data_IF_799505663909
#
_entry.id   IF_799505663909
#
_cell.length_a   1.000
_cell.length_b   1.000
_cell.length_c   1.000
_cell.angle_alpha   90.00
_cell.angle_beta   90.00
_cell.angle_gamma   90.00
#
_symmetry.space_group_name_H-M   'P 1'
#
loop_
_entity.id
_entity.type
_entity.pdbx_description
1 polymer ?
#
# COMPACT_ATOMS: atom_id res chain seq x y z
N UNK A 1 -27.57 -42.29 33.29
CA UNK A 1 -27.67 -42.42 31.87
C UNK A 1 -26.20 -41.53 31.09
N UNK A 2 -25.43 -42.17 30.96
CA UNK A 2 -24.23 -41.72 30.39
C UNK A 2 -24.27 -41.53 29.35
N UNK A 3 -23.94 -40.19 28.25
CA UNK A 3 -24.22 -39.53 27.06
C UNK A 3 -22.37 -39.38 26.89
N UNK A 4 -22.27 -40.66 25.91
CA UNK A 4 -21.10 -40.98 25.08
C UNK A 4 -20.39 -39.70 24.05
N UNK A 5 -19.70 -39.01 24.24
CA UNK A 5 -19.09 -38.11 23.03
C UNK A 5 -18.73 -38.61 21.99
N UNK A 6 -18.43 -38.37 20.42
CA UNK A 6 -18.42 -38.50 18.99
C UNK A 6 -16.88 -38.17 19.25
N UNK A 7 -16.25 -39.50 18.80
CA UNK A 7 -14.80 -39.21 18.32
C UNK A 7 -14.48 -38.83 16.91
N UNK A 8 -13.25 -38.06 17.05
CA UNK A 8 -13.04 -37.51 15.67
C UNK A 8 -12.65 -38.63 14.42
N UNK A 9 -12.62 -38.40 13.16
CA UNK A 9 -12.03 -39.02 12.17
C UNK A 9 -10.82 -38.55 11.57
N UNK A 10 -9.87 -39.56 11.10
CA UNK A 10 -8.34 -39.18 11.07
C UNK A 10 -8.75 -38.43 9.79
N UNK A 11 -8.03 -37.37 9.46
CA UNK A 11 -7.84 -36.72 8.19
C UNK A 11 -6.53 -37.63 7.13
N UNK A 12 -7.39 -37.62 5.69
CA UNK A 12 -6.58 -38.38 4.78
C UNK A 12 -5.94 -37.42 4.25
N UNK A 13 -4.40 -37.43 4.62
CA UNK A 13 -3.55 -36.67 3.95
C UNK A 13 -3.34 -37.26 2.23
N UNK A 14 -3.55 -36.25 1.63
CA UNK A 14 -3.30 -36.26 -0.33
C UNK A 14 -1.97 -35.97 -0.80
N UNK A 15 -0.93 -36.20 -0.77
CA UNK A 15 0.50 -35.58 -1.70
C UNK A 15 0.00 -35.81 -2.75
N UNK A 16 -0.04 -34.47 -3.64
CA UNK A 16 0.19 -34.77 -4.98
C UNK A 16 1.11 -33.28 -5.56
N UNK A 17 2.43 -34.37 -5.78
CA UNK A 17 3.39 -33.60 -6.62
C UNK A 17 3.22 -33.41 -7.91
N UNK A 18 3.58 -32.30 -8.70
CA UNK A 18 3.58 -32.33 -10.23
C UNK A 18 4.73 -31.41 -10.00
N UNK A 19 6.25 -32.14 -10.79
CA UNK A 19 7.02 -31.57 -11.46
C UNK A 19 6.63 -30.90 -13.13
N UNK A 20 7.54 -30.14 -13.06
CA UNK A 20 6.78 -29.20 -14.49
C UNK A 20 8.39 -27.88 -14.64
N UNK A 21 9.21 -28.35 -14.89
CA UNK A 21 9.97 -27.78 -16.11
C UNK A 21 10.50 -26.45 -16.37
N UNK A 22 11.66 -26.18 -16.19
CA UNK A 22 12.34 -24.90 -16.78
C UNK A 22 12.08 -24.89 -18.17
N UNK A 23 12.19 -24.26 -18.86
CA UNK A 23 12.76 -23.42 -20.39
C UNK A 23 13.24 -22.32 -20.28
N UNK A 24 14.34 -22.17 -20.62
CA UNK A 24 15.58 -21.27 -20.69
C UNK A 24 15.47 -21.28 -22.46
N UNK A 25 15.25 -19.78 -22.34
CA UNK A 25 15.39 -19.44 -24.05
C UNK A 25 16.85 -18.23 -23.90
N UNK A 26 17.63 -19.06 -24.45
CA UNK A 26 18.78 -17.80 -25.02
C UNK A 26 18.37 -17.59 -26.22
N UNK A 27 19.09 -16.12 -26.37
CA UNK A 27 18.83 -15.70 -27.91
C UNK A 27 19.77 -14.32 -28.42
N UNK A 28 20.44 -14.74 -28.68
CA UNK A 28 21.68 -13.92 -28.89
C UNK A 28 21.70 -12.94 -30.06
N UNK A 29 22.67 -11.59 -29.94
CA UNK A 29 23.43 -10.80 -30.69
C UNK A 29 22.67 -10.48 -32.03
N UNK A 30 22.96 -8.75 -31.99
CA UNK A 30 23.52 -8.47 -33.32
C UNK A 30 23.94 -7.05 -33.03
N UNK A 31 25.14 -6.98 -33.50
CA UNK A 31 25.74 -5.90 -33.22
C UNK A 31 25.54 -4.95 -34.71
N UNK A 32 25.50 -3.65 -34.85
CA UNK A 32 25.25 -3.45 -35.99
C UNK A 32 25.81 -1.49 -35.91
N UNK A 33 27.26 -1.87 -36.29
CA UNK A 33 28.29 -0.70 -36.21
C UNK A 33 27.77 0.20 -38.05
N UNK A 34 27.44 1.01 -37.98
CA UNK A 34 27.77 2.06 -38.99
C UNK A 34 28.02 3.66 -38.82
N UNK A 35 29.34 4.01 -39.04
CA UNK A 35 30.32 5.35 -38.97
C UNK A 35 30.02 5.76 -40.26
N UNK A 36 29.53 6.94 -40.11
CA UNK A 36 30.24 7.99 -41.41
C UNK A 36 30.05 9.06 -41.06
N UNK A 37 31.03 9.98 -40.79
CA UNK A 37 31.83 11.05 -40.63
C UNK A 37 32.54 11.30 -42.77
N UNK A 38 33.26 12.45 -43.05
CA UNK A 38 32.50 14.13 -43.09
C UNK A 38 32.49 14.54 -43.96
N UNK A 39 32.25 16.02 -44.19
CA UNK A 39 33.01 16.42 -44.99
C UNK A 39 32.81 18.49 -44.92
N UNK A 40 33.95 18.75 -44.88
CA UNK A 40 34.24 20.82 -45.19
C UNK A 40 33.92 20.64 -46.19
N UNK A 41 33.88 22.14 -46.26
CA UNK A 41 34.10 23.17 -46.74
C UNK A 41 32.96 24.47 -46.99
N UNK A 42 33.21 25.79 -46.52
CA UNK A 42 34.49 26.62 -47.11
C UNK A 42 33.69 28.07 -47.43
N UNK A 43 34.00 28.85 -46.92
CA UNK A 43 34.04 30.20 -47.07
C UNK A 43 32.84 31.04 -47.55
N UNK A 44 32.64 32.40 -46.91
CA UNK A 44 31.95 33.38 -47.23
C UNK A 44 31.75 34.35 -46.19
N UNK A 45 32.87 35.57 -45.90
CA UNK A 45 33.15 36.68 -45.43
C UNK A 45 31.71 37.37 -46.64
N UNK A 46 31.00 38.07 -45.44
CA UNK A 46 30.25 39.49 -45.80
C UNK A 46 29.99 40.57 -44.79
N UNK A 47 30.72 41.77 -44.58
CA UNK A 47 29.99 42.46 -43.75
C UNK A 47 29.17 42.67 -42.39
N UNK A 48 29.83 43.18 -41.77
CA UNK A 48 28.97 44.26 -40.25
C UNK A 48 28.07 45.29 -40.55
N UNK A 49 26.38 44.86 -39.80
CA UNK A 49 25.59 45.33 -40.13
C UNK A 49 25.47 46.22 -38.34
N UNK A 50 25.67 47.22 -37.99
CA UNK A 50 24.67 47.49 -36.69
C UNK A 50 23.62 47.27 -36.80
N UNK A 51 22.91 46.75 -35.31
CA UNK A 51 21.71 46.55 -35.17
C UNK A 51 21.63 46.60 -33.87
N UNK A 52 21.27 47.67 -33.25
CA UNK A 52 20.72 47.75 -31.98
C UNK A 52 20.19 46.69 -30.99
N UNK A 53 21.05 46.74 -29.77
CA UNK A 53 20.68 45.98 -28.71
C UNK A 53 19.23 46.33 -28.14
N UNK A 54 18.50 45.59 -28.63
CA UNK A 54 17.06 46.32 -27.82
C UNK A 54 16.97 44.93 -26.63
N UNK A 55 17.49 45.00 -25.20
CA UNK A 55 16.78 44.78 -24.28
C UNK A 55 15.88 44.54 -23.72
N UNK A 56 14.97 42.87 -24.63
CA UNK A 56 13.84 42.84 -24.22
C UNK A 56 14.10 41.73 -22.55
N UNK A 57 13.79 42.55 -21.43
CA UNK A 57 13.88 42.63 -19.99
C UNK A 57 12.94 40.89 -20.65
N UNK A 58 13.58 39.37 -20.58
CA UNK A 58 13.14 38.07 -20.33
C UNK A 58 12.36 38.37 -18.91
N UNK A 59 10.83 38.79 -18.76
CA UNK A 59 10.30 38.24 -17.27
C UNK A 59 10.31 37.00 -17.40
N UNK A 60 10.99 36.48 -16.62
CA UNK A 60 11.19 35.20 -16.31
C UNK A 60 9.92 34.66 -15.80
N UNK A 61 9.15 34.10 -16.42
CA UNK A 61 7.73 34.13 -15.99
C UNK A 61 8.11 32.54 -14.42
N UNK A 62 7.66 33.10 -13.94
CA UNK A 62 7.99 32.19 -12.62
C UNK A 62 6.51 31.26 -12.59
N UNK A 63 7.19 30.16 -12.91
CA UNK A 63 6.38 28.94 -13.28
C UNK A 63 5.28 28.88 -11.73
N UNK A 64 4.27 28.48 -11.27
CA UNK A 64 3.44 28.38 -10.28
C UNK A 64 4.50 27.45 -9.85
N UNK A 65 4.85 27.19 -8.33
CA UNK A 65 5.33 26.02 -7.81
C UNK A 65 4.18 25.00 -7.55
N UNK A 66 3.58 23.70 -8.04
CA UNK A 66 3.04 23.05 -8.11
C UNK A 66 3.20 22.24 -6.75
N UNK A 67 2.30 23.40 -5.91
CA UNK A 67 2.52 22.47 -4.49
C UNK A 67 1.42 21.07 -4.29
N UNK A 68 2.17 20.15 -4.42
CA UNK A 68 2.06 18.69 -4.61
C UNK A 68 1.23 18.76 -2.91
N UNK A 69 0.29 18.74 -3.22
CA UNK A 69 -0.60 18.29 -1.65
C UNK A 69 0.00 17.55 -1.09
N UNK A 70 0.68 17.49 0.25
CA UNK A 70 1.07 16.42 0.95
C UNK A 70 0.31 16.20 1.40
N UNK A 71 0.27 14.70 1.35
CA UNK A 71 -0.93 13.17 1.07
C UNK A 71 -0.60 13.06 2.83
N UNK A 72 -1.74 13.36 3.91
CA UNK A 72 -1.65 12.93 5.26
C UNK A 72 -0.45 11.88 5.38
N UNK A 73 -0.02 11.56 6.24
CA UNK A 73 0.85 10.19 6.71
C UNK A 73 -0.21 9.38 6.76
N UNK A 74 -1.54 9.30 7.45
CA UNK A 74 -2.83 8.19 7.28
C UNK A 74 -3.52 7.96 5.88
N UNK A 75 -3.23 9.12 5.10
CA UNK A 75 -3.39 8.51 3.59
C UNK A 75 -2.81 7.76 2.85
N UNK A 76 -1.32 7.73 3.17
CA UNK A 76 0.13 7.18 2.79
C UNK A 76 -0.30 6.04 3.14
N UNK A 77 -0.63 5.66 4.39
CA UNK A 77 -0.67 4.43 4.99
C UNK A 77 -1.59 3.50 4.30
N UNK A 78 -2.88 4.30 3.81
CA UNK A 78 -3.40 3.67 3.41
C UNK A 78 -3.57 3.23 1.65
N UNK A 79 -2.98 3.90 1.16
CA UNK A 79 -2.17 3.76 0.01
C UNK A 79 -1.74 2.52 -0.09
N UNK A 80 -0.48 2.21 0.88
CA UNK A 80 0.15 1.57 1.22
C UNK A 80 -0.55 -0.12 1.67
N UNK A 81 -1.51 -0.03 2.33
CA UNK A 81 -2.50 -1.04 2.78
C UNK A 81 -3.34 -1.56 1.23
N UNK A 82 -3.71 -0.60 0.75
CA UNK A 82 -4.23 -0.92 -0.67
C UNK A 82 -3.44 -1.70 -1.67
N UNK A 83 -2.58 -1.12 -1.83
CA UNK A 83 -1.24 -2.43 -2.34
C UNK A 83 -1.04 -3.08 -2.08
N UNK A 84 -1.38 -3.92 -1.18
CA UNK A 84 -0.91 -5.22 -0.39
C UNK A 84 -2.15 -6.36 -0.57
N UNK A 85 -3.20 -5.09 -1.14
CA UNK A 85 -4.25 -6.42 -1.52
C UNK A 85 -3.58 -7.63 -2.70
N UNK A 86 -4.83 -8.82 -2.14
CA UNK A 86 -4.18 -9.97 -2.97
C UNK A 86 -3.11 -11.02 -1.91
N UNK A 87 -1.92 -9.93 -1.39
CA UNK A 87 -1.31 -10.72 -0.33
C UNK A 87 -1.91 -11.74 0.46
N UNK A 88 -1.15 -13.15 0.71
CA UNK A 88 -1.72 -13.99 1.85
C UNK A 88 -1.43 -13.69 3.23
N UNK A 89 -2.85 -14.19 3.98
CA UNK A 89 -2.50 -14.21 5.69
C UNK A 89 -1.60 -14.78 6.01
N UNK A 90 -0.68 -14.29 6.83
CA UNK A 90 0.24 -15.46 7.74
C UNK A 90 0.04 -14.68 8.99
N UNK A 91 -0.33 -15.42 10.47
CA UNK A 91 -0.31 -15.87 11.70
C UNK A 91 1.03 -14.71 12.21
N UNK A 92 1.43 -13.23 12.55
CA UNK A 92 2.70 -13.04 13.27
C UNK A 92 3.39 -12.15 11.93
N UNK A 93 2.82 -11.81 10.62
CA UNK A 93 3.33 -11.66 9.46
C UNK A 93 2.86 -10.18 9.09
N UNK A 94 4.20 -9.45 9.06
CA UNK A 94 4.37 -7.56 8.98
C UNK A 94 4.84 -7.17 7.73
N UNK A 95 4.50 -8.23 6.71
CA UNK A 95 5.64 -7.99 5.05
C UNK A 95 6.86 -8.17 4.98
N UNK A 96 6.90 -8.10 3.64
CA UNK A 96 5.95 -7.19 2.86
C UNK A 96 5.37 -8.27 2.26
N UNK A 97 5.50 -9.53 1.83
CA UNK A 97 4.37 -10.14 0.89
C UNK A 97 3.15 -11.16 1.82
N UNK A 98 3.29 -11.01 3.13
CA UNK A 98 2.18 -11.90 3.94
C UNK A 98 2.32 -10.95 5.07
N UNK A 99 0.63 -11.15 5.67
CA UNK A 99 0.02 -9.97 6.60
C UNK A 99 -0.88 -10.64 7.26
N UNK A 100 -0.67 -10.71 8.93
CA UNK A 100 -2.13 -11.18 9.14
C UNK A 100 -2.42 -9.60 10.07
N UNK A 101 -3.52 -9.19 10.55
CA UNK A 101 -4.20 -7.94 11.16
C UNK A 101 -3.52 -6.82 11.29
N UNK A 102 -3.26 -6.73 12.46
CA UNK A 102 -1.82 -5.77 13.06
C UNK A 102 -0.79 -5.34 12.51
N UNK A 103 -0.46 -6.51 11.61
CA UNK A 103 0.86 -6.54 11.12
C UNK A 103 0.80 -5.80 9.56
N UNK A 104 -0.61 -6.04 8.65
CA UNK A 104 -0.82 -4.81 7.49
C UNK A 104 -0.84 -3.14 8.54
N UNK A 105 -1.69 -2.84 9.09
CA UNK A 105 -1.52 -2.07 9.25
C UNK A 105 -0.13 -1.39 9.89
N UNK A 106 0.59 -2.27 10.65
CA UNK A 106 1.73 -1.87 11.53
C UNK A 106 3.25 -1.07 10.19
N UNK A 107 3.09 -2.52 8.93
CA UNK A 107 3.57 -2.21 8.06
C UNK A 107 3.16 -0.78 7.24
N UNK A 108 1.67 -0.58 7.11
CA UNK A 108 1.63 0.20 6.29
C UNK A 108 1.45 1.87 6.56
N UNK A 109 1.68 2.10 8.59
CA UNK A 109 1.87 3.23 8.77
C UNK A 109 3.26 3.64 8.87
N UNK A 110 4.26 2.27 9.09
CA UNK A 110 5.57 3.08 9.61
C UNK A 110 5.92 2.84 8.28
N UNK A 111 5.88 2.79 6.81
CA UNK A 111 6.10 3.27 5.58
C UNK A 111 5.70 4.62 5.41
N UNK A 112 4.12 4.85 5.96
CA UNK A 112 3.87 6.28 6.25
C UNK A 112 4.59 7.29 6.87
N UNK A 113 5.60 6.84 7.71
CA UNK A 113 6.44 7.65 9.07
C UNK A 113 5.51 8.00 9.93
N UNK A 114 5.04 7.01 10.68
CA UNK A 114 4.39 6.93 11.91
C UNK A 114 5.25 5.55 12.51
N UNK A 115 6.15 5.93 13.06
CA UNK A 115 7.20 4.55 13.36
C UNK A 115 6.89 3.72 14.71
N UNK A 116 6.40 5.12 15.33
CA UNK A 116 5.54 4.35 17.12
C UNK A 116 4.71 3.84 17.19
N UNK A 117 4.27 3.06 15.89
CA UNK A 117 2.60 1.98 16.07
C UNK A 117 3.39 1.12 16.50
N UNK A 118 2.35 0.14 17.54
CA UNK A 118 2.63 -0.78 18.38
C UNK A 118 2.39 -2.65 17.06
N UNK A 119 3.05 -3.64 17.32
CA UNK A 119 2.60 -4.44 16.30
C UNK A 119 1.07 -5.16 16.71
N UNK A 120 0.71 -5.21 17.97
CA UNK A 120 -0.69 -6.16 18.05
C UNK A 120 -1.74 -4.95 17.52
N UNK A 121 -2.76 -5.74 17.86
CA UNK A 121 -3.77 -5.27 17.60
C UNK A 121 -4.80 -4.11 18.14
N UNK A 122 -4.46 -4.89 20.00
CA UNK A 122 -4.74 -4.30 21.20
C UNK A 122 -3.76 -3.02 21.53
N UNK A 123 -2.43 -3.32 21.09
CA UNK A 123 -1.91 -2.25 21.66
C UNK A 123 -1.67 -1.19 20.64
N UNK A 124 -2.03 -1.39 19.33
CA UNK A 124 -2.83 -0.19 18.26
C UNK A 124 -3.91 0.54 18.89
N UNK A 125 -5.14 -0.54 19.53
CA UNK A 125 -5.97 0.41 19.77
C UNK A 125 -5.77 1.38 21.13
N UNK A 126 -5.13 0.75 21.88
CA UNK A 126 -4.22 2.26 23.03
C UNK A 126 -3.36 3.10 22.36
N UNK A 127 -2.60 3.05 21.66
CA UNK A 127 -1.71 4.45 20.52
C UNK A 127 -2.45 4.83 19.94
N UNK A 128 -3.90 4.77 19.17
CA UNK A 128 -4.65 5.19 18.52
C UNK A 128 -5.12 6.51 19.36
N UNK A 129 -5.53 7.58 19.11
CA UNK A 129 -6.58 8.26 19.65
C UNK A 129 -8.10 8.06 19.17
N UNK A 130 -9.29 7.67 20.27
CA UNK A 130 -10.13 6.75 19.93
C UNK A 130 -10.42 8.39 19.33
N UNK A 131 -12.18 7.84 18.76
CA UNK A 131 -12.91 9.35 17.80
C UNK A 131 -14.33 8.46 17.79
N UNK A 132 -15.29 9.55 17.11
CA UNK A 132 -16.50 8.73 17.10
C UNK A 132 -16.63 8.35 16.20
N UNK A 133 -17.81 7.21 15.59
CA UNK A 133 -17.84 6.52 14.20
C UNK A 133 -18.12 7.66 13.20
N UNK A 134 -19.09 8.54 13.57
CA UNK A 134 -19.32 9.84 12.54
C UNK A 134 -18.26 10.85 12.03
N UNK A 135 -17.07 10.46 13.00
CA UNK A 135 -15.64 11.30 12.66
C UNK A 135 -14.94 10.88 11.76
N UNK A 136 -15.22 9.25 11.44
CA UNK A 136 -14.20 8.16 10.95
C UNK A 136 -13.92 9.36 9.12
N UNK A 137 -12.71 8.68 9.15
CA UNK A 137 -12.07 8.96 7.77
C UNK A 137 -11.28 8.17 6.76
N UNK A 138 -11.34 8.03 5.64
CA UNK A 138 -10.53 7.03 5.45
C UNK A 138 -9.25 6.92 5.49
N UNK A 139 -8.49 5.84 6.27
CA UNK A 139 -7.55 5.53 6.75
C UNK A 139 -7.46 5.45 8.04
N UNK A 140 -8.51 5.74 8.78
CA UNK A 140 -8.64 5.69 10.16
C UNK A 140 -8.91 3.78 10.75
N UNK A 141 -8.16 3.92 11.47
CA UNK A 141 -8.24 1.86 12.03
C UNK A 141 -9.83 1.87 12.87
N UNK A 142 -10.14 0.27 12.34
CA UNK A 142 -11.23 0.14 13.21
C UNK A 142 -10.80 -1.23 14.06
N UNK A 143 -11.00 -1.14 15.47
CA UNK A 143 -10.85 -2.13 16.31
C UNK A 143 -11.68 -2.69 16.58
N UNK A 144 -11.89 -4.18 16.17
CA UNK A 144 -12.84 -5.28 16.91
C UNK A 144 -12.86 -5.75 18.03
N UNK A 145 -13.73 -5.78 18.98
CA UNK A 145 -14.11 -6.23 20.06
C UNK A 145 -14.62 -7.54 20.06
N UNK A 146 -14.78 -8.57 21.16
CA UNK A 146 -15.45 -9.41 21.76
C UNK A 146 -15.68 -9.23 23.65
N UNK A 147 -15.98 -9.93 24.01
CA UNK A 147 -16.01 -10.25 25.73
C UNK A 147 -14.48 -10.24 26.37
N UNK A 148 -13.47 -10.48 25.59
CA UNK A 148 -12.14 -11.05 25.50
C UNK A 148 -11.26 -9.70 25.36
N UNK A 149 -11.41 -8.45 24.25
CA UNK A 149 -11.02 -7.29 24.31
C UNK A 149 -10.80 -6.95 22.64
N UNK A 150 -9.56 -6.43 22.20
CA UNK A 150 -9.32 -6.28 20.57
C UNK A 150 -8.62 -7.35 20.12
N UNK A 151 -9.55 -8.54 19.36
CA UNK A 151 -9.32 -9.29 18.31
C UNK A 151 -8.31 -9.04 17.01
N UNK A 152 -9.31 -8.11 16.58
CA UNK A 152 -8.60 -7.63 14.90
C UNK A 152 -8.89 -6.40 14.68
N UNK A 153 -7.78 -6.17 13.76
CA UNK A 153 -8.22 -4.45 13.46
C UNK A 153 -7.74 -4.56 11.83
N UNK A 154 -8.36 -3.31 11.24
CA UNK A 154 -8.34 -3.17 9.88
C UNK A 154 -8.55 -1.38 9.75
N UNK A 155 -8.15 -1.38 8.83
CA UNK A 155 -8.24 0.36 7.80
C UNK A 155 -9.52 0.34 6.99
N UNK A 156 -10.35 1.79 7.55
CA UNK A 156 -11.40 2.05 6.91
C UNK A 156 -11.35 2.34 5.79
N UNK A 157 -12.14 1.55 4.63
CA UNK A 157 -12.45 1.77 3.35
C UNK A 157 -13.24 2.90 3.00
N UNK A 158 -13.99 3.77 3.93
CA UNK A 158 -15.26 4.24 3.12
C UNK A 158 -16.51 3.39 3.48
N UNK A 159 -17.46 4.17 2.78
CA UNK A 159 -18.76 3.53 2.59
C UNK A 159 -18.84 3.47 1.73
N UNK A 160 -20.17 2.66 1.50
CA UNK A 160 -20.41 1.64 0.00
C UNK A 160 -22.09 1.09 -0.17
N UNK A 161 -22.95 0.88 -0.32
CA UNK A 161 -24.29 0.64 -0.68
C UNK A 161 -24.48 0.56 0.89
N UNK A 162 -24.58 1.18 1.56
CA UNK A 162 -25.13 1.08 2.85
C UNK A 162 -24.54 0.75 4.12
N UNK A 163 -23.35 0.21 3.64
CA UNK A 163 -22.22 -0.04 4.58
C UNK A 163 -20.76 0.43 4.93
N UNK A 164 -20.05 0.16 5.81
CA UNK A 164 -18.91 0.77 5.81
C UNK A 164 -17.91 -0.69 5.61
N UNK A 165 -16.60 0.03 5.15
CA UNK A 165 -15.93 -0.74 4.25
C UNK A 165 -14.58 -0.81 4.82
N UNK A 166 -14.02 -2.17 5.08
CA UNK A 166 -12.73 -2.43 6.19
C UNK A 166 -11.96 -3.22 5.21
N UNK A 167 -10.63 -2.79 5.29
CA UNK A 167 -9.52 -3.09 4.74
C UNK A 167 -8.67 -3.98 5.34
N UNK A 168 -8.54 -5.09 5.24
CA UNK A 168 -7.50 -6.15 6.21
C UNK A 168 -6.88 -7.15 6.04
N UNK A 169 -6.36 -8.05 6.40
CA UNK A 169 -5.76 -9.21 6.34
C UNK A 169 -6.99 -10.33 7.64
N UNK A 170 -7.67 -10.64 7.04
CA UNK A 170 -8.47 -11.23 7.82
C UNK A 170 -8.19 -12.90 8.74
N UNK A 171 -8.06 -13.54 7.81
CA UNK A 171 -7.72 -14.96 9.10
C UNK A 171 -6.51 -15.84 8.19
N UNK A 172 -6.28 -17.14 8.31
CA UNK A 172 -6.06 -18.00 7.85
C UNK A 172 -6.18 -18.54 5.98
N UNK A 173 -5.46 -18.70 5.46
CA UNK A 173 -6.29 -19.56 4.11
C UNK A 173 -6.93 -17.92 3.09
N UNK A 174 -6.90 -16.87 3.70
CA UNK A 174 -7.16 -15.73 2.83
C UNK A 174 -6.00 -15.01 2.39
N UNK A 175 -6.96 -13.79 1.85
CA UNK A 175 -5.86 -12.71 1.31
C UNK A 175 -6.32 -11.20 1.86
N UNK A 176 -5.24 -10.31 1.76
CA UNK A 176 -5.92 -8.84 2.03
C UNK A 176 -6.83 -8.68 1.11
N UNK A 177 -8.21 -7.92 1.82
CA UNK A 177 -9.07 -7.58 1.15
C UNK A 177 -10.07 -6.20 1.85
N UNK A 178 -10.95 -5.58 1.21
CA UNK A 178 -12.11 -5.21 1.38
C UNK A 178 -13.36 -5.69 1.27
N UNK A 179 -13.67 -6.03 2.82
CA UNK A 179 -14.88 -6.28 2.96
C UNK A 179 -16.03 -5.11 4.16
N UNK A 180 -17.20 -5.77 3.82
CA UNK A 180 -18.39 -4.71 4.65
C UNK A 180 -18.03 -4.91 5.98
N UNK A 181 -18.03 -4.21 6.46
CA UNK A 181 -18.37 -4.41 8.21
C UNK A 181 -19.71 -5.63 8.91
N UNK A 182 -18.93 -6.20 9.61
CA UNK A 182 -19.63 -7.87 9.88
C UNK A 182 -20.19 -7.95 10.97
N UNK A 183 -19.76 -6.89 11.93
CA UNK A 183 -20.50 -6.68 13.77
C UNK A 183 -20.39 -5.03 13.93
N UNK A 184 -21.45 -5.03 15.11
CA UNK A 184 -21.71 -3.87 15.56
C UNK A 184 -20.31 -4.00 16.60
N UNK A 185 -19.77 -5.08 16.70
CA UNK A 185 -18.80 -4.89 18.42
C UNK A 185 -17.44 -4.04 17.49
N UNK A 186 -17.47 -2.64 17.61
CA UNK A 186 -15.67 -2.48 17.04
C UNK A 186 -16.30 -0.73 17.31
N UNK A 187 -14.57 -0.43 17.53
CA UNK A 187 -14.60 1.20 18.13
C UNK A 187 -13.92 1.97 16.66
N UNK A 188 -13.15 2.70 16.47
CA UNK A 188 -12.65 3.65 15.39
C UNK A 188 -11.60 4.32 16.45
N UNK A 189 -10.41 4.51 15.66
CA UNK A 189 -9.40 5.37 16.24
C UNK A 189 -8.50 5.96 15.45
N UNK A 190 -7.77 6.94 15.58
CA UNK A 190 -7.37 7.72 14.59
C UNK A 190 -5.34 7.63 14.94
N UNK A 191 -4.78 8.04 13.37
CA UNK A 191 -3.32 8.22 13.66
C UNK A 191 -2.71 9.69 13.24
N UNK A 192 -3.80 10.51 12.75
CA UNK A 192 -3.97 11.71 12.14
C UNK A 192 -3.38 12.92 13.30
N UNK A 193 -2.27 13.20 13.04
CA UNK A 193 -1.51 14.26 13.82
C UNK A 193 -0.36 13.73 14.67
N UNK A 194 0.30 12.25 13.75
CA UNK A 194 1.05 11.52 14.78
C UNK A 194 2.22 11.65 13.77
#
# INVERSE_FOLDING_TARGET
MTLALPTPLPALARACGRTGARVALSGALAVGILTSAPTSDAHGAVAATHATASTVAATERQQPKHHRPRHSKVFRAMSTAVAQKGDPYAYGAAGPNRFDCSGLTYYSFRRAGIHGIPRTSSAQAHFARHISRGAMKRGDLMFFTDGGGVYHVGVYAGWKHGRRLVLHAPYSGTRVRTDPVWTNSWFPGTLRGR
#
